data_IF_028628649786
#
_entry.id   IF_028628649786
#
_cell.length_a   1.000
_cell.length_b   1.000
_cell.length_c   1.000
_cell.angle_alpha   90.00
_cell.angle_beta   90.00
_cell.angle_gamma   90.00
#
_symmetry.space_group_name_H-M   'P 1'
#
loop_
_entity.id
_entity.type
_entity.pdbx_description
1 polymer ?
#
# COMPACT_ATOMS: atom_id res chain seq x y z
N UNK A 1 -6.37 10.32 -14.75
CA UNK A 1 -7.71 10.35 -15.95
C UNK A 1 -8.98 10.59 -15.14
N UNK A 2 -9.13 10.42 -13.89
CA UNK A 2 -10.23 10.44 -13.05
C UNK A 2 -10.59 12.09 -12.29
N UNK A 3 -9.41 12.91 -13.17
CA UNK A 3 -9.56 13.97 -12.48
C UNK A 3 -9.15 14.48 -11.10
N UNK A 4 -7.99 13.92 -10.82
CA UNK A 4 -7.46 13.85 -9.05
C UNK A 4 -6.03 15.12 -9.91
N UNK A 5 -6.05 16.06 -9.79
CA UNK A 5 -5.02 16.78 -10.07
C UNK A 5 -4.09 17.03 -9.00
N UNK A 6 -4.20 16.53 -7.67
CA UNK A 6 -2.92 16.75 -6.65
C UNK A 6 -2.76 15.36 -5.95
N UNK A 7 -0.99 15.11 -5.62
CA UNK A 7 -1.12 13.99 -5.20
C UNK A 7 0.41 14.30 -3.88
N UNK A 8 0.14 13.37 -3.13
CA UNK A 8 1.42 12.81 -2.33
C UNK A 8 1.83 11.43 -2.43
N UNK A 9 2.96 11.51 -3.12
CA UNK A 9 3.58 10.01 -2.90
C UNK A 9 4.60 9.59 -2.14
N UNK A 10 4.60 8.91 -1.30
CA UNK A 10 5.55 8.42 -0.74
C UNK A 10 5.99 6.31 -1.41
N UNK A 11 7.35 6.83 -1.24
CA UNK A 11 8.64 5.45 -1.68
C UNK A 11 9.75 5.44 -1.67
N UNK A 12 10.15 4.98 -0.82
CA UNK A 12 11.86 5.03 -1.04
C UNK A 12 12.65 3.79 -1.60
N UNK A 13 11.66 2.86 -2.59
CA UNK A 13 11.90 2.04 -3.62
C UNK A 13 12.64 2.71 -4.63
N UNK A 14 13.55 1.42 -5.46
CA UNK A 14 13.89 1.70 -6.85
C UNK A 14 13.07 0.74 -7.68
N UNK A 15 12.92 0.79 -8.77
CA UNK A 15 12.65 -0.31 -9.91
C UNK A 15 13.87 -1.24 -9.97
N UNK A 16 12.82 -2.64 -10.00
CA UNK A 16 14.00 -3.95 -10.61
C UNK A 16 13.28 -4.86 -11.27
N UNK A 17 13.69 -5.56 -11.77
CA UNK A 17 13.76 -6.75 -12.95
C UNK A 17 12.42 -7.58 -12.57
N UNK A 18 11.91 -7.88 -11.06
CA UNK A 18 11.28 -8.67 -10.50
C UNK A 18 10.08 -7.78 -10.68
N UNK A 19 10.04 -6.10 -10.66
CA UNK A 19 8.41 -5.46 -10.58
C UNK A 19 7.71 -5.50 -11.89
N UNK A 20 8.91 -6.06 -13.10
CA UNK A 20 8.08 -5.79 -14.71
C UNK A 20 6.69 -6.45 -14.74
N UNK A 21 6.35 -7.54 -14.03
CA UNK A 21 5.27 -8.76 -13.97
C UNK A 21 4.10 -7.88 -13.21
N UNK A 22 4.42 -6.17 -12.81
CA UNK A 22 3.04 -5.58 -12.04
C UNK A 22 3.13 -4.17 -11.82
N UNK A 23 4.17 -4.12 -11.91
CA UNK A 23 4.47 -2.58 -11.21
C UNK A 23 4.18 -1.52 -12.67
N UNK A 24 3.55 -0.69 -12.78
CA UNK A 24 3.43 0.50 -13.95
C UNK A 24 4.39 1.35 -13.86
N UNK A 25 5.22 1.89 -14.69
CA UNK A 25 6.25 2.68 -15.14
C UNK A 25 7.85 1.25 -14.86
N UNK A 26 7.62 -0.02 -14.49
CA UNK A 26 8.90 -1.14 -14.26
C UNK A 26 9.32 -1.45 -15.76
N UNK A 27 10.32 -0.88 -16.73
CA UNK A 27 11.20 -1.26 -17.33
C UNK A 27 12.49 -0.84 -17.91
N UNK A 28 13.00 -1.78 -18.70
CA UNK A 28 14.71 -1.57 -19.16
C UNK A 28 15.05 -0.50 -18.25
N UNK A 29 14.64 0.51 -19.12
CA UNK A 29 14.34 2.17 -19.37
C UNK A 29 14.43 3.00 -17.75
N UNK A 30 13.86 2.18 -16.85
CA UNK A 30 13.81 2.50 -15.43
C UNK A 30 14.62 1.84 -14.25
N UNK A 31 15.00 0.47 -14.84
CA UNK A 31 15.78 0.08 -13.74
C UNK A 31 16.34 0.94 -12.52
N UNK A 32 16.79 0.60 -11.62
CA UNK A 32 17.42 1.61 -10.53
C UNK A 32 17.24 2.68 -10.54
N UNK A 33 15.64 3.48 -10.74
CA UNK A 33 15.56 4.68 -10.91
C UNK A 33 14.61 4.73 -9.89
N UNK A 34 14.49 5.58 -9.01
CA UNK A 34 13.75 5.93 -7.51
C UNK A 34 12.07 5.52 -8.50
N UNK A 35 11.10 4.43 -7.65
CA UNK A 35 9.84 4.03 -8.00
C UNK A 35 8.65 5.90 -8.04
N UNK A 36 8.68 6.88 -7.01
CA UNK A 36 8.13 7.69 -6.78
C UNK A 36 8.72 9.16 -7.66
N UNK A 37 9.41 8.89 -8.67
CA UNK A 37 9.82 9.92 -9.30
C UNK A 37 9.68 9.57 -10.68
N UNK A 38 9.92 8.35 -11.09
CA UNK A 38 9.42 7.88 -12.13
C UNK A 38 8.13 7.78 -12.79
N UNK A 39 7.45 7.69 -11.46
CA UNK A 39 5.72 7.66 -11.35
C UNK A 39 5.30 9.37 -11.56
N UNK A 40 6.06 10.01 -11.24
CA UNK A 40 5.81 11.55 -10.87
C UNK A 40 5.91 12.08 -12.20
N UNK A 41 7.07 11.52 -13.05
CA UNK A 41 7.48 12.40 -14.29
C UNK A 41 6.34 11.54 -15.46
N UNK A 42 5.61 10.08 -15.17
CA UNK A 42 4.72 9.83 -15.94
C UNK A 42 3.29 10.50 -15.80
N UNK A 43 3.38 10.62 -14.29
CA UNK A 43 1.95 11.59 -14.68
C UNK A 43 1.52 12.82 -15.14
N UNK A 44 2.99 13.86 -14.46
CA UNK A 44 3.06 14.62 -15.45
C UNK A 44 3.44 15.09 -16.80
N UNK A 45 3.49 14.09 -17.75
CA UNK A 45 3.51 13.55 -18.90
C UNK A 45 1.98 13.50 -19.52
N UNK A 46 1.43 12.71 -18.68
CA UNK A 46 -0.27 12.59 -18.47
C UNK A 46 -1.17 13.98 -18.69
N UNK A 47 -0.63 14.72 -17.05
CA UNK A 47 -1.43 16.14 -16.99
C UNK A 47 -0.46 16.47 -16.34
N UNK A 48 0.39 17.87 -17.19
CA UNK A 48 1.62 18.62 -16.96
C UNK A 48 1.22 19.82 -15.89
N UNK A 49 0.02 20.25 -15.60
CA UNK A 49 -0.83 20.98 -14.18
C UNK A 49 -0.86 20.10 -13.15
N UNK A 50 -0.47 19.16 -12.95
CA UNK A 50 -0.72 18.06 -12.00
C UNK A 50 0.53 18.53 -10.68
N UNK A 51 -0.49 19.00 -9.29
CA UNK A 51 0.75 18.58 -8.37
C UNK A 51 0.45 17.16 -7.54
N UNK A 52 2.25 17.44 -7.53
CA UNK A 52 2.99 15.89 -6.86
C UNK A 52 3.68 16.78 -6.27
N UNK A 53 3.56 16.25 -4.75
CA UNK A 53 4.61 16.34 -3.72
C UNK A 53 5.28 14.89 -3.38
N UNK A 54 6.54 14.29 -3.62
CA UNK A 54 7.48 13.41 -3.05
C UNK A 54 7.80 13.30 -1.79
N UNK A 55 7.44 12.15 -1.17
CA UNK A 55 8.64 11.92 0.09
C UNK A 55 9.33 10.47 -0.13
N UNK A 56 10.10 10.79 -0.33
CA UNK A 56 11.66 9.44 -0.90
C UNK A 56 12.04 9.25 0.38
N UNK A 57 11.41 9.16 1.40
CA UNK A 57 11.90 8.56 2.58
C UNK A 57 11.07 7.40 2.99
N UNK A 58 9.65 7.67 2.19
CA UNK A 58 8.67 7.10 2.33
C UNK A 58 7.63 7.43 3.90
N UNK A 59 6.92 6.76 4.38
CA UNK A 59 5.93 7.40 5.39
C UNK A 59 6.53 6.67 6.66
N UNK A 60 6.58 7.95 7.54
CA UNK A 60 7.07 7.19 9.20
C UNK A 60 6.70 8.67 10.11
N UNK A 61 6.72 8.55 11.35
CA UNK A 61 6.03 9.23 12.47
C UNK A 61 6.30 10.38 12.15
N UNK A 62 7.66 11.37 11.87
CA UNK A 62 8.39 12.10 12.10
C UNK A 62 7.51 13.03 10.53
N UNK A 63 7.17 12.54 9.72
CA UNK A 63 6.63 13.12 8.26
C UNK A 63 5.36 12.80 8.11
N UNK A 64 4.57 12.29 8.84
CA UNK A 64 3.29 11.76 8.65
C UNK A 64 2.03 12.90 8.58
N UNK A 65 2.29 13.75 9.48
CA UNK A 65 1.35 14.64 9.61
C UNK A 65 1.89 15.96 8.19
N UNK A 66 3.00 15.68 7.90
CA UNK A 66 2.93 16.57 6.75
C UNK A 66 2.31 15.88 5.20
N UNK A 67 2.79 14.49 5.22
CA UNK A 67 2.25 13.66 4.37
C UNK A 67 0.82 13.77 4.07
N UNK A 68 -0.15 13.72 5.39
CA UNK A 68 -1.64 13.92 5.51
C UNK A 68 -1.81 14.94 5.46
N UNK A 69 -1.15 16.46 5.73
CA UNK A 69 -1.99 17.62 5.15
C UNK A 69 -2.86 17.67 3.72
N UNK A 70 -3.83 18.81 4.55
CA UNK A 70 -4.71 18.30 3.04
C UNK A 70 -5.43 17.42 1.84
N UNK A 71 -4.93 16.07 2.41
CA UNK A 71 -5.36 15.11 1.91
C UNK A 71 -6.84 14.63 2.30
N UNK A 72 -7.73 14.51 1.00
CA UNK A 72 -9.17 14.02 0.98
C UNK A 72 -9.22 12.59 1.02
N UNK A 73 -8.32 11.71 0.58
CA UNK A 73 -8.01 10.23 0.30
C UNK A 73 -6.81 9.61 0.68
N UNK A 74 -6.87 8.94 1.68
CA UNK A 74 -5.58 7.79 1.86
C UNK A 74 -5.67 6.85 1.23
N UNK A 75 -4.49 6.33 0.08
CA UNK A 75 -4.62 4.83 -0.58
C UNK A 75 -3.53 4.40 -0.32
N UNK A 76 -3.58 3.10 0.58
CA UNK A 76 -2.36 2.34 1.46
C UNK A 76 -1.67 1.52 0.01
N UNK A 77 -0.83 1.53 -0.46
CA UNK A 77 0.01 0.94 -1.11
C UNK A 77 1.08 -0.07 -0.74
N UNK A 78 1.31 0.11 0.81
CA UNK A 78 2.56 -0.02 1.37
C UNK A 78 2.53 -1.47 1.51
N UNK A 79 3.99 -2.09 1.28
CA UNK A 79 4.55 -3.65 1.02
C UNK A 79 3.45 -4.17 2.36
N UNK A 80 3.38 -5.60 2.22
CA UNK A 80 2.82 -6.32 3.19
C UNK A 80 3.26 -6.18 4.59
N UNK A 81 4.64 -6.49 4.70
CA UNK A 81 5.25 -6.40 5.97
C UNK A 81 5.55 -5.11 6.36
N UNK A 82 4.92 -3.70 5.76
CA UNK A 82 4.83 -2.29 6.62
C UNK A 82 3.97 -2.04 7.68
N UNK A 83 3.82 -3.15 8.55
CA UNK A 83 2.80 -3.57 9.40
C UNK A 83 2.96 -1.78 10.46
N UNK A 84 4.28 -1.46 11.31
CA UNK A 84 3.74 -0.36 11.56
C UNK A 84 3.49 1.15 11.10
N UNK A 85 4.02 1.37 9.88
CA UNK A 85 3.81 2.38 9.36
C UNK A 85 2.51 2.47 8.72
N UNK A 86 1.85 1.19 8.56
CA UNK A 86 0.26 1.06 7.94
C UNK A 86 -0.47 1.42 9.26
N UNK A 87 -0.03 0.90 10.25
CA UNK A 87 -0.93 0.87 11.50
C UNK A 87 -1.07 2.56 12.08
N UNK A 88 0.09 3.23 12.06
CA UNK A 88 0.19 4.83 12.34
C UNK A 88 -0.26 5.56 11.10
N UNK A 89 -0.59 4.95 9.97
CA UNK A 89 -0.92 5.96 8.68
C UNK A 89 -2.39 5.47 8.97
N UNK A 90 -3.22 4.55 9.28
CA UNK A 90 -4.86 4.71 9.24
C UNK A 90 -5.23 4.90 10.31
N UNK A 91 -4.40 4.80 11.46
CA UNK A 91 -4.82 5.45 12.93
C UNK A 91 -4.58 7.41 12.64
N UNK A 92 -3.79 7.93 12.08
CA UNK A 92 -3.60 9.22 11.73
C UNK A 92 -4.73 9.61 10.94
N UNK A 93 -5.37 8.87 9.85
CA UNK A 93 -6.39 8.93 9.30
C UNK A 93 -7.85 8.86 10.11
N UNK A 94 -8.00 8.40 10.55
CA UNK A 94 -8.76 7.89 11.51
C UNK A 94 -8.82 9.62 12.82
N UNK A 95 -7.56 9.98 13.15
CA UNK A 95 -7.54 11.11 14.22
C UNK A 95 -8.27 12.65 12.89
N UNK A 96 -7.48 12.63 11.88
CA UNK A 96 -7.26 13.67 11.14
C UNK A 96 -9.05 13.29 10.17
N UNK A 97 -10.30 12.54 10.31
CA UNK A 97 -11.32 12.42 9.29
C UNK A 97 -11.23 12.18 7.94
N UNK A 98 -9.65 11.44 7.58
CA UNK A 98 -9.14 11.28 6.40
C UNK A 98 -9.90 9.56 5.85
N UNK A 99 -10.59 9.88 4.72
CA UNK A 99 -10.88 8.34 4.36
C UNK A 99 -9.80 7.44 3.62
N UNK A 100 -9.94 6.27 4.45
CA UNK A 100 -8.69 5.61 3.83
C UNK A 100 -8.96 4.00 3.26
N UNK A 101 -8.71 3.90 2.24
CA UNK A 101 -8.49 2.32 1.41
C UNK A 101 -7.64 1.66 1.56
N UNK A 102 -7.60 0.86 1.45
CA UNK A 102 -6.29 -0.71 1.18
C UNK A 102 -6.90 -2.09 0.84
N UNK A 103 -6.00 -2.48 -0.21
CA UNK A 103 -6.90 -3.36 -1.65
C UNK A 103 -5.49 -4.53 -1.50
N UNK A 104 -5.81 -5.34 -1.17
CA UNK A 104 -4.68 -6.80 -1.58
C UNK A 104 -4.85 -7.80 -2.39
N UNK A 105 -4.02 -8.51 -3.52
CA UNK A 105 -4.58 -9.26 -4.21
C UNK A 105 -4.25 -10.56 -3.66
N UNK A 106 -5.17 -11.35 -3.03
CA UNK A 106 -5.19 -12.58 -2.71
C UNK A 106 -5.51 -13.73 -4.01
N UNK A 107 -4.55 -14.86 -3.85
CA UNK A 107 -4.69 -15.40 -5.18
C UNK A 107 -5.75 -14.59 -6.37
N UNK A 108 -6.14 -15.28 -6.97
CA UNK A 108 -6.87 -14.75 -8.15
C UNK A 108 -7.78 -14.08 -8.10
N UNK A 109 -8.16 -13.52 -6.72
CA UNK A 109 -9.07 -11.98 -6.40
C UNK A 109 -8.21 -10.99 -5.60
N UNK A 110 -9.00 -9.94 -5.59
CA UNK A 110 -8.78 -8.69 -4.81
C UNK A 110 -9.77 -8.29 -3.51
N UNK A 111 -8.74 -8.76 -2.45
CA UNK A 111 -9.73 -7.25 -1.55
C UNK A 111 -9.70 -6.30 -1.29
N UNK A 112 -10.58 -5.22 -1.12
CA UNK A 112 -10.96 -3.49 -1.33
C UNK A 112 -11.20 -3.22 0.48
N UNK A 113 -11.25 -2.45 1.21
CA UNK A 113 -11.68 -2.41 2.63
C UNK A 113 -11.39 -0.77 2.91
N UNK A 114 -12.49 -0.20 3.12
CA UNK A 114 -12.66 1.12 3.05
C UNK A 114 -13.18 1.71 3.88
N UNK A 115 -12.22 2.60 5.07
CA UNK A 115 -12.08 2.66 6.25
C UNK A 115 -12.67 4.31 6.20
N UNK A 116 -13.95 4.67 6.70
CA UNK A 116 -14.11 5.90 6.83
C UNK A 116 -14.71 6.73 8.24
N UNK A 117 -14.22 7.86 7.87
CA UNK A 117 -14.35 9.09 9.12
C UNK A 117 -15.77 8.23 10.17
N UNK A 118 -15.83 8.12 11.25
CA UNK A 118 -16.77 8.11 12.34
C UNK A 118 -17.82 6.65 11.76
N UNK A 119 -16.72 5.88 11.04
CA UNK A 119 -17.28 4.24 11.47
C UNK A 119 -15.73 3.64 11.87
N UNK A 120 -15.98 2.59 11.70
CA UNK A 120 -14.95 1.40 12.37
C UNK A 120 -13.99 1.26 11.79
N UNK A 121 -13.13 1.65 12.23
CA UNK A 121 -11.36 2.10 12.11
C UNK A 121 -10.48 0.66 11.52
N UNK A 122 -9.31 1.03 11.11
CA UNK A 122 -8.53 -0.13 11.09
C UNK A 122 -8.37 -0.87 12.26
N UNK A 123 -7.61 -0.03 12.94
CA UNK A 123 -7.57 -0.77 14.46
C UNK A 123 -8.54 -1.94 15.00
N UNK A 124 -9.79 -1.20 15.34
CA UNK A 124 -10.81 -1.84 15.65
C UNK A 124 -11.51 -2.91 14.53
N UNK A 125 -10.81 -3.11 13.19
CA UNK A 125 -11.22 -4.10 12.37
C UNK A 125 -10.24 -4.77 12.71
N UNK A 126 -8.73 -4.89 12.61
CA UNK A 126 -7.66 -5.98 13.20
C UNK A 126 -7.40 -6.34 14.22
N UNK A 127 -7.42 -5.51 14.91
CA UNK A 127 -7.41 -5.60 16.83
C UNK A 127 -5.67 -5.44 16.72
N UNK A 128 -4.80 -5.01 15.69
CA UNK A 128 -3.41 -5.23 16.02
C UNK A 128 -2.48 -4.93 17.39
N UNK A 129 -3.29 -3.73 17.53
CA UNK A 129 -2.45 -3.32 19.24
C UNK A 129 -0.82 -3.33 19.08
N UNK A 130 -0.33 -4.25 20.44
CA UNK A 130 1.10 -4.52 20.07
C UNK A 130 1.51 -6.03 19.65
N UNK A 131 0.44 -6.70 19.09
CA UNK A 131 0.69 -7.69 18.90
C UNK A 131 1.81 -8.27 17.76
N UNK A 132 2.93 -9.04 17.84
CA UNK A 132 3.87 -9.60 17.08
C UNK A 132 3.51 -9.65 15.85
N UNK A 133 4.69 -9.56 14.49
CA UNK A 133 4.55 -9.44 13.25
C UNK A 133 3.65 -10.29 12.77
N UNK A 134 3.69 -11.43 13.12
CA UNK A 134 3.68 -12.77 12.87
C UNK A 134 1.90 -12.64 13.14
N UNK A 135 1.48 -12.47 14.16
CA UNK A 135 -0.15 -12.24 14.29
C UNK A 135 -0.73 -11.20 13.61
N UNK A 136 0.05 -10.08 13.62
CA UNK A 136 -0.52 -8.74 12.48
C UNK A 136 -0.88 -9.41 11.03
N UNK A 137 0.56 -10.13 10.97
CA UNK A 137 0.24 -10.64 9.16
C UNK A 137 -1.39 -11.52 8.95
N UNK A 138 -1.44 -12.07 10.14
CA UNK A 138 -2.39 -13.67 10.09
C UNK A 138 -3.73 -12.80 10.44
N UNK A 139 -4.05 -11.91 10.83
CA UNK A 139 -5.13 -11.11 11.56
C UNK A 139 -5.13 -10.23 10.32
N UNK A 140 -4.20 -9.76 9.10
CA UNK A 140 -4.72 -8.92 8.12
C UNK A 140 -4.84 -9.44 6.82
N UNK A 141 -4.24 -11.09 7.14
CA UNK A 141 -4.75 -11.71 5.89
C UNK A 141 -6.09 -12.56 5.80
N UNK A 142 -6.57 -12.74 7.12
CA UNK A 142 -8.02 -13.34 7.20
C UNK A 142 -8.53 -12.03 7.51
N UNK A 143 -8.48 -11.02 7.73
CA UNK A 143 -9.46 -9.74 7.68
C UNK A 143 -9.32 -9.45 6.07
N UNK A 144 -8.89 -9.89 5.20
CA UNK A 144 -8.60 -9.14 3.80
C UNK A 144 -9.85 -10.03 2.98
N UNK A 145 -9.19 -11.44 3.96
CA UNK A 145 -10.26 -12.52 2.98
C UNK A 145 -11.00 -13.29 4.19
N UNK A 146 -12.18 -12.84 4.40
CA UNK A 146 -12.82 -13.66 5.92
C UNK A 146 -13.05 -14.72 5.12
N UNK A 147 -14.11 -14.76 4.32
CA UNK A 147 -14.80 -15.83 3.28
C UNK A 147 -13.65 -16.92 3.18
N UNK A 148 -12.51 -17.12 3.04
CA UNK A 148 -11.26 -18.23 2.83
C UNK A 148 -11.69 -18.23 1.16
N UNK A 149 -12.17 -17.37 -0.01
CA UNK A 149 -12.80 -17.72 -1.16
C UNK A 149 -11.29 -17.77 -2.15
N UNK A 150 -10.33 -16.78 -1.59
CA UNK A 150 -8.95 -17.62 -2.29
C UNK A 150 -8.00 -18.40 -2.06
N UNK A 151 -8.25 -18.92 -0.66
CA UNK A 151 -7.38 -20.24 -0.65
C UNK A 151 -7.27 -21.11 -1.19
N UNK A 152 -8.20 -21.53 -2.22
CA UNK A 152 -7.90 -22.92 -3.40
C UNK A 152 -6.49 -22.14 -4.70
N UNK A 153 -6.55 -20.74 -4.71
CA UNK A 153 -6.19 -20.17 -5.76
C UNK A 153 -4.49 -19.85 -4.70
N UNK A 154 -4.16 -20.26 -3.73
CA UNK A 154 -2.73 -19.53 -3.17
C UNK A 154 -1.79 -20.87 -4.25
N UNK A 155 -0.77 -20.49 -4.91
CA UNK A 155 0.06 -21.19 -5.37
C UNK A 155 0.70 -21.86 -4.83
N UNK A 156 1.39 -21.13 -3.73
CA UNK A 156 2.63 -21.69 -2.51
C UNK A 156 2.21 -21.17 -1.02
N UNK A 157 1.43 -22.12 -0.26
CA UNK A 157 1.15 -21.61 0.77
C UNK A 157 2.38 -20.99 1.66
N UNK A 158 3.14 -21.94 1.57
CA UNK A 158 4.10 -22.00 2.52
C UNK A 158 5.24 -20.78 2.18
N UNK A 159 5.26 -20.16 1.26
CA UNK A 159 6.42 -19.47 0.02
C UNK A 159 6.34 -17.85 1.00
N UNK A 160 5.54 -17.34 2.03
CA UNK A 160 6.22 -16.47 2.93
C UNK A 160 7.28 -16.52 3.60
N UNK A 161 7.96 -16.06 3.68
CA UNK A 161 9.16 -16.17 4.41
C UNK A 161 9.31 -14.81 5.43
N UNK A 162 8.77 -14.69 6.77
CA UNK A 162 8.45 -13.58 7.89
C UNK A 162 10.40 -12.97 7.85
N UNK A 163 11.58 -14.02 8.33
CA UNK A 163 12.49 -14.04 8.80
C UNK A 163 12.92 -12.58 7.46
N UNK A 164 13.26 -12.72 6.27
CA UNK A 164 13.33 -12.26 4.95
C UNK A 164 12.63 -11.19 4.75
N UNK A 165 11.40 -11.21 4.93
CA UNK A 165 10.53 -10.02 4.96
C UNK A 165 10.00 -10.22 2.97
N UNK A 166 9.66 -11.54 2.68
CA UNK A 166 9.74 -11.96 1.55
C UNK A 166 8.19 -12.74 1.27
N UNK A 167 7.50 -12.69 0.35
CA UNK A 167 6.24 -13.51 -0.12
C UNK A 167 6.42 -13.29 -1.34
N UNK A 168 5.29 -14.06 -2.00
CA UNK A 168 5.68 -14.79 -3.53
C UNK A 168 4.54 -13.44 -3.95
N UNK A 169 5.75 -12.59 -5.17
CA UNK A 169 5.11 -11.42 -5.85
C UNK A 169 4.19 -12.47 -7.05
N UNK A 170 2.87 -12.32 -7.18
CA UNK A 170 2.37 -13.03 -7.83
C UNK A 170 1.49 -11.72 -9.10
N UNK A 171 2.06 -12.28 -10.13
CA UNK A 171 1.26 -11.12 -11.50
C UNK A 171 -0.30 -11.03 -11.63
N UNK A 172 -0.44 -12.35 -10.57
CA UNK A 172 -2.13 -12.87 -10.21
C UNK A 172 -2.59 -11.52 -9.38
N UNK A 173 -1.74 -10.77 -9.45
CA UNK A 173 -2.39 -9.79 -8.42
C UNK A 173 -2.68 -8.47 -8.95
N UNK A 174 -2.58 -8.29 -10.27
CA UNK A 174 -2.99 -7.35 -11.20
C UNK A 174 -4.67 -7.21 -11.64
#
# INVERSE_FOLDING_TARGET
RLGVTKFRIADFDTFDIPNFNRQVGAMMSTVGQPKADVLARMARDINPDIDIKIFPEGVHAENLDEFLAGVDLYVDALDFFAFDARQQTFAACARLGIPATTAAPLGMGAALLNFMPGKMTFEEYFGWGDLPEQEKAIRFVVGLAPAGLHRNYLMVPGAVNFAERRGPSTFMAC
#
